data_IF_799873742678
#
_entry.id   IF_799873742678
#
_cell.length_a   1.000
_cell.length_b   1.000
_cell.length_c   1.000
_cell.angle_alpha   90.00
_cell.angle_beta   90.00
_cell.angle_gamma   90.00
#
_symmetry.space_group_name_H-M   'P 1'
#
loop_
_entity.id
_entity.type
_entity.pdbx_description
1 polymer ?
#
# COMPACT_ATOMS: atom_id res chain seq x y z
N UNK A 1 0.91 -3.36 8.51
CA UNK A 1 0.06 -4.36 8.07
C UNK A 1 -1.10 -4.17 7.73
N UNK A 2 -2.00 -3.65 8.65
CA UNK A 2 -3.40 -3.33 8.42
C UNK A 2 -3.56 -1.88 7.40
N UNK A 3 -2.39 -0.93 7.31
CA UNK A 3 -2.69 -0.25 5.91
C UNK A 3 -2.76 -0.21 4.41
N UNK A 4 -2.08 -1.58 4.79
CA UNK A 4 -1.27 -2.26 3.33
C UNK A 4 -2.58 -3.31 2.52
N UNK A 5 -3.23 -3.97 3.57
CA UNK A 5 -3.97 -4.81 3.13
C UNK A 5 -3.15 -6.86 2.70
N UNK A 6 -2.20 -6.79 2.76
CA UNK A 6 -1.29 -7.99 2.55
C UNK A 6 -0.10 -7.75 3.31
N UNK A 7 0.45 -8.80 3.66
CA UNK A 7 1.70 -9.09 4.76
C UNK A 7 2.51 -10.23 4.43
N UNK A 8 3.83 -10.66 4.79
CA UNK A 8 4.55 -11.80 5.54
C UNK A 8 4.83 -11.94 6.55
N UNK A 9 4.47 -12.83 7.23
CA UNK A 9 5.21 -13.14 8.52
C UNK A 9 5.90 -14.11 8.47
N UNK A 10 7.43 -13.43 8.96
CA UNK A 10 8.44 -14.59 9.09
C UNK A 10 8.78 -14.58 10.31
N UNK A 11 8.61 -16.11 10.67
CA UNK A 11 8.55 -16.96 11.89
C UNK A 11 10.37 -17.22 12.20
N UNK A 12 10.31 -17.11 13.73
CA UNK A 12 12.21 -17.70 13.91
C UNK A 12 12.51 -18.94 13.28
N UNK A 13 12.11 -19.74 12.73
CA UNK A 13 12.41 -21.31 11.89
C UNK A 13 13.25 -20.14 10.32
N UNK A 14 12.63 -19.72 10.28
CA UNK A 14 12.57 -19.08 8.74
C UNK A 14 11.68 -19.41 7.92
N UNK A 15 10.62 -20.44 8.27
CA UNK A 15 9.19 -20.23 7.80
C UNK A 15 8.66 -19.18 7.13
N UNK A 16 7.68 -19.31 6.81
CA UNK A 16 6.57 -17.30 6.62
C UNK A 16 5.41 -18.31 6.09
N UNK A 17 4.23 -17.42 6.53
CA UNK A 17 3.05 -17.21 5.84
C UNK A 17 2.79 -15.88 5.33
N UNK A 18 2.13 -16.33 3.97
CA UNK A 18 1.55 -14.60 3.25
C UNK A 18 -0.01 -14.70 4.13
N UNK A 19 -0.05 -13.33 4.07
CA UNK A 19 -1.34 -13.29 4.39
C UNK A 19 -2.09 -12.05 3.37
N UNK A 20 -3.11 -12.19 2.98
CA UNK A 20 -3.98 -11.41 1.88
C UNK A 20 -4.81 -10.73 2.67
N UNK A 21 -5.69 -9.91 2.25
CA UNK A 21 -6.99 -9.17 2.86
C UNK A 21 -8.06 -9.94 2.85
N UNK A 22 -9.02 -9.96 3.87
CA UNK A 22 -10.32 -10.96 4.04
C UNK A 22 -11.54 -10.52 4.06
N UNK A 23 -11.19 -8.88 4.44
CA UNK A 23 -12.34 -8.39 5.36
C UNK A 23 -11.73 -6.89 6.51
N UNK A 24 -12.84 -6.14 5.93
CA UNK A 24 -12.81 -4.99 6.71
C UNK A 24 -14.01 -4.98 7.93
N UNK A 25 -14.00 -4.09 9.27
CA UNK A 25 -15.22 -3.54 10.19
C UNK A 25 -15.78 -2.71 9.81
N UNK A 26 -15.87 -2.19 8.21
CA UNK A 26 -16.80 -1.30 7.64
C UNK A 26 -16.27 0.44 8.16
N UNK A 27 -15.83 0.71 9.30
CA UNK A 27 -15.81 1.96 9.98
C UNK A 27 -14.47 2.57 8.80
N UNK A 28 -14.49 3.90 9.55
CA UNK A 28 -13.67 4.97 8.31
C UNK A 28 -12.21 4.77 8.57
N UNK A 29 -11.45 4.65 8.26
CA UNK A 29 -9.64 5.05 8.56
C UNK A 29 -9.42 6.27 8.82
N UNK A 30 -8.42 6.37 10.67
CA UNK A 30 -8.12 7.73 10.66
C UNK A 30 -6.70 7.51 10.59
N UNK A 31 -6.07 8.30 10.04
CA UNK A 31 -4.44 8.21 10.01
C UNK A 31 -3.87 8.64 11.06
N UNK A 32 -3.06 7.74 11.83
CA UNK A 32 -2.26 7.38 13.16
C UNK A 32 -1.27 8.55 13.26
N UNK A 33 -0.55 8.83 11.63
CA UNK A 33 0.42 9.99 12.12
C UNK A 33 -0.21 11.38 11.69
N UNK A 34 -1.60 11.75 11.16
CA UNK A 34 -2.32 13.00 11.56
C UNK A 34 -2.64 12.94 13.20
N UNK A 35 -3.02 12.39 13.80
CA UNK A 35 -3.35 12.33 15.15
C UNK A 35 -2.09 12.61 16.28
N UNK A 36 -0.80 12.01 15.75
CA UNK A 36 0.24 12.28 16.51
C UNK A 36 0.40 13.95 15.94
N UNK A 37 0.55 14.20 14.80
CA UNK A 37 0.68 16.03 14.52
C UNK A 37 -0.14 16.70 15.16
N UNK A 38 -1.21 16.40 15.21
CA UNK A 38 -2.78 17.24 15.80
C UNK A 38 -2.57 17.07 17.33
N UNK A 39 -1.93 16.07 17.96
CA UNK A 39 -1.90 16.21 19.51
C UNK A 39 -0.29 16.75 19.92
N UNK A 40 0.34 17.41 19.11
CA UNK A 40 1.77 18.02 18.87
C UNK A 40 2.80 17.38 19.38
N UNK A 41 2.43 15.85 19.69
CA UNK A 41 3.65 13.89 19.47
C UNK A 41 4.65 14.48 18.78
N UNK A 42 4.50 14.64 17.71
CA UNK A 42 5.73 14.61 16.15
C UNK A 42 5.38 15.92 15.34
N UNK A 43 6.40 16.37 14.84
CA UNK A 43 6.74 17.33 14.10
C UNK A 43 5.86 17.27 12.44
N UNK A 44 5.13 18.08 11.88
CA UNK A 44 4.72 17.01 10.22
C UNK A 44 6.01 16.73 9.18
N UNK A 45 6.89 17.32 9.40
CA UNK A 45 8.34 17.77 8.63
C UNK A 45 9.10 16.11 9.19
N UNK A 46 8.71 15.49 9.99
CA UNK A 46 9.41 14.17 10.37
C UNK A 46 8.80 13.01 10.67
N UNK A 47 7.42 13.59 10.35
CA UNK A 47 6.58 12.65 10.29
C UNK A 47 6.66 11.19 8.88
N UNK A 48 7.01 10.36 9.38
CA UNK A 48 7.48 8.78 9.16
C UNK A 48 7.14 7.07 9.37
N UNK A 49 7.15 6.25 8.95
CA UNK A 49 6.77 5.20 9.33
C UNK A 49 7.42 5.05 10.53
N UNK A 50 8.99 5.50 9.86
CA UNK A 50 10.07 4.91 11.27
C UNK A 50 9.88 5.84 12.44
N UNK A 51 9.50 7.11 11.91
CA UNK A 51 9.26 8.22 13.78
C UNK A 51 8.42 7.64 14.25
N UNK A 52 7.18 7.11 13.70
CA UNK A 52 5.89 7.06 14.72
C UNK A 52 6.00 5.49 15.11
N UNK A 53 7.04 4.61 14.42
CA UNK A 53 7.74 3.57 15.28
C UNK A 53 8.58 3.48 16.76
N UNK A 54 9.51 4.95 16.02
CA UNK A 54 10.40 5.15 17.50
C UNK A 54 9.87 6.04 18.48
N UNK A 55 8.47 6.93 18.40
CA UNK A 55 7.49 7.10 18.91
C UNK A 55 7.18 6.21 19.76
N UNK A 56 6.29 4.93 19.47
CA UNK A 56 5.83 3.87 19.98
C UNK A 56 6.85 3.48 20.65
N UNK A 57 8.12 3.06 20.48
CA UNK A 57 9.31 2.40 21.41
C UNK A 57 9.53 2.83 22.29
N UNK A 58 9.37 4.72 22.54
CA UNK A 58 9.84 4.75 23.35
C UNK A 58 8.42 5.49 24.57
N UNK A 59 7.28 5.46 24.04
CA UNK A 59 5.97 5.91 24.63
C UNK A 59 4.96 4.23 24.65
N UNK A 60 5.77 3.33 25.01
CA UNK A 60 4.79 2.29 25.10
C UNK A 60 3.49 1.91 25.15
N UNK A 61 3.57 3.00 26.71
CA UNK A 61 1.58 3.15 27.34
C UNK A 61 0.67 3.87 26.69
N UNK A 62 1.43 4.56 25.38
CA UNK A 62 0.25 5.60 24.43
C UNK A 62 -0.06 4.48 23.63
N UNK A 63 0.30 3.60 22.97
CA UNK A 63 0.02 2.92 21.70
C UNK A 63 -1.17 2.52 21.89
N UNK A 64 -2.14 2.20 23.06
CA UNK A 64 -4.01 1.53 22.91
C UNK A 64 -4.24 2.38 22.57
N UNK A 65 -3.78 3.82 23.04
CA UNK A 65 -4.63 4.97 23.43
C UNK A 65 -4.52 5.66 21.48
N UNK A 66 -3.62 5.70 21.43
CA UNK A 66 -3.10 5.99 19.60
C UNK A 66 -3.79 5.17 18.67
N UNK A 67 -3.39 4.07 18.96
CA UNK A 67 -4.00 2.92 17.97
C UNK A 67 -5.30 3.07 17.56
N UNK A 68 -5.94 2.75 19.15
CA UNK A 68 -7.87 2.63 19.06
C UNK A 68 -8.19 4.44 18.29
N UNK A 69 -7.75 5.40 17.82
CA UNK A 69 -8.16 6.53 17.73
C UNK A 69 -8.77 6.00 15.67
N UNK A 70 -8.10 4.78 15.59
CA UNK A 70 -8.62 4.10 14.16
C UNK A 70 -9.58 2.99 14.40
N UNK A 71 -10.74 3.39 13.94
CA UNK A 71 -11.78 2.65 14.41
C UNK A 71 -11.81 1.44 13.17
N UNK A 72 -11.50 1.63 11.94
CA UNK A 72 -11.29 1.02 10.99
C UNK A 72 -10.25 -0.99 10.58
N UNK A 73 -10.57 -1.86 11.18
CA UNK A 73 -9.86 -2.87 11.25
C UNK A 73 -10.14 -3.76 10.37
N UNK A 74 -9.00 -4.64 10.21
CA UNK A 74 -8.70 -4.98 8.75
C UNK A 74 -8.60 -6.56 8.95
N UNK A 75 -9.36 -7.43 8.76
CA UNK A 75 -8.91 -8.90 8.71
C UNK A 75 -8.07 -9.34 7.73
N UNK A 76 -7.52 -10.64 8.49
CA UNK A 76 -6.61 -11.33 7.45
C UNK A 76 -6.93 -12.59 6.80
N UNK A 77 -6.95 -13.45 5.70
CA UNK A 77 -6.61 -15.19 5.39
C UNK A 77 -5.32 -15.36 5.24
N UNK A 78 -4.68 -16.89 5.40
CA UNK A 78 -3.68 -17.23 4.94
C UNK A 78 -4.01 -17.29 3.37
N UNK A 79 -3.30 -16.17 2.25
CA UNK A 79 -3.15 -16.93 1.20
C UNK A 79 -1.53 -17.82 0.41
N UNK A 80 -2.11 -18.93 -0.31
CA UNK A 80 -0.72 -19.32 -1.10
C UNK A 80 -0.67 -18.75 -2.27
N UNK A 81 0.88 -18.21 -2.80
CA UNK A 81 1.04 -17.81 -3.73
C UNK A 81 1.50 -16.20 -3.77
N UNK A 82 1.37 -15.48 -4.38
CA UNK A 82 2.75 -13.76 -4.95
C UNK A 82 1.28 -13.01 -3.94
N UNK A 83 1.89 -11.73 -4.68
CA UNK A 83 1.11 -10.66 -3.73
C UNK A 83 -0.26 -10.89 -4.46
N UNK A 84 -1.69 -10.02 -3.93
CA UNK A 84 -2.98 -10.15 -3.98
C UNK A 84 -2.92 -8.82 -4.18
N UNK A 85 -3.89 -8.24 -5.24
CA UNK A 85 -4.56 -6.90 -5.24
C UNK A 85 -5.33 -6.87 -4.65
N UNK A 86 -6.77 -5.89 -4.79
CA UNK A 86 -7.56 -5.26 -4.19
C UNK A 86 -8.10 -6.42 -4.50
N UNK A 87 -8.36 -7.06 -5.71
CA UNK A 87 -9.47 -8.23 -6.26
C UNK A 87 -9.17 -9.54 -5.15
N UNK A 88 -8.23 -9.69 -4.69
CA UNK A 88 -7.68 -11.11 -4.72
C UNK A 88 -7.12 -12.33 -5.62
N UNK A 89 -7.05 -11.72 -6.50
CA UNK A 89 -6.07 -12.01 -7.80
C UNK A 89 -4.81 -12.30 -7.54
N UNK A 90 -3.82 -12.57 -7.84
CA UNK A 90 -2.19 -12.65 -7.90
C UNK A 90 -1.84 -11.65 -8.67
N UNK A 91 -1.23 -10.55 -8.20
CA UNK A 91 -0.41 -9.70 -9.16
C UNK A 91 0.73 -9.87 -10.19
N UNK A 92 0.56 -9.82 -11.44
CA UNK A 92 1.24 -10.22 -12.50
C UNK A 92 2.30 -9.15 -12.71
N UNK A 93 3.62 -8.87 -12.52
CA UNK A 93 4.47 -7.76 -12.48
C UNK A 93 4.30 -7.54 -13.81
N UNK A 94 4.63 -6.42 -14.12
CA UNK A 94 4.42 -5.39 -15.23
C UNK A 94 2.91 -5.34 -16.14
N UNK A 95 2.27 -6.37 -15.35
CA UNK A 95 0.30 -6.55 -16.27
C UNK A 95 -0.59 -6.17 -15.26
N UNK A 96 -0.35 -6.03 -14.00
CA UNK A 96 -1.24 -5.51 -13.15
C UNK A 96 -1.14 -3.73 -12.84
N UNK A 97 -2.21 -3.21 -12.58
CA UNK A 97 -1.99 -2.11 -12.45
C UNK A 97 -3.01 -1.56 -11.27
N UNK A 98 -2.84 -0.47 -10.56
CA UNK A 98 -3.17 0.29 -9.37
C UNK A 98 -4.29 1.56 -9.78
N UNK A 99 -5.38 1.74 -10.11
CA UNK A 99 -6.30 2.85 -10.03
C UNK A 99 -7.10 3.92 -9.37
N UNK A 100 -7.90 4.71 -9.37
CA UNK A 100 -9.08 4.98 -8.74
C UNK A 100 -10.10 4.04 -8.56
N UNK A 101 -10.37 3.14 -7.97
CA UNK A 101 -11.56 2.45 -7.82
C UNK A 101 -13.16 3.22 -8.08
N UNK A 102 -13.00 4.53 -7.64
CA UNK A 102 -14.44 5.39 -8.19
C UNK A 102 -14.74 5.45 -9.22
N UNK A 103 -13.82 5.52 -10.54
CA UNK A 103 -13.42 6.17 -11.63
C UNK A 103 -13.73 4.87 -12.88
N UNK A 104 -12.62 3.78 -12.52
CA UNK A 104 -12.43 2.67 -12.97
C UNK A 104 -12.84 1.61 -12.35
N UNK A 105 -13.73 0.53 -13.00
CA UNK A 105 -14.11 -0.61 -12.58
C UNK A 105 -12.79 -2.18 -12.42
N UNK A 106 -12.47 -2.81 -11.50
CA UNK A 106 -11.58 -3.37 -11.07
C UNK A 106 -11.93 -4.62 -11.73
N UNK A 107 -10.81 -5.26 -11.85
CA UNK A 107 -10.64 -6.31 -13.42
C UNK A 107 -10.66 -6.03 -15.01
N UNK A 108 -10.62 -4.34 -15.03
CA UNK A 108 -10.85 -3.93 -15.93
C UNK A 108 -9.59 -4.22 -16.80
N UNK A 109 -9.29 -4.08 -18.26
CA UNK A 109 -8.39 -4.46 -19.14
C UNK A 109 -8.21 -2.53 -19.48
N UNK A 110 -7.03 -2.45 -19.97
CA UNK A 110 -6.33 -1.23 -20.04
C UNK A 110 -5.02 -1.38 -21.01
N UNK A 111 -5.03 -0.25 -22.13
CA UNK A 111 -3.44 -0.46 -22.87
C UNK A 111 -2.89 0.60 -22.18
N UNK A 112 -1.51 0.69 -21.31
CA UNK A 112 -0.82 1.87 -20.97
C UNK A 112 0.13 3.10 -22.48
N UNK A 113 -0.05 3.78 -22.69
CA UNK A 113 0.46 4.28 -23.64
C UNK A 113 1.70 5.25 -22.44
N UNK A 114 2.81 5.36 -22.45
CA UNK A 114 3.64 6.40 -21.50
C UNK A 114 5.06 6.43 -21.91
N UNK A 115 6.04 6.73 -21.13
CA UNK A 115 7.33 6.99 -21.28
C UNK A 115 8.14 5.99 -20.05
N UNK A 116 8.89 4.80 -19.61
CA UNK A 116 9.11 4.60 -18.63
C UNK A 116 11.08 4.96 -18.83
N UNK A 117 11.45 5.08 -17.46
CA UNK A 117 12.76 5.60 -17.13
C UNK A 117 13.90 4.76 -17.17
N UNK A 118 14.55 4.54 -18.08
CA UNK A 118 16.01 3.32 -18.12
C UNK A 118 16.78 3.79 -16.45
N UNK A 119 17.23 2.95 -15.78
CA UNK A 119 18.04 3.70 -14.52
C UNK A 119 19.22 3.05 -15.17
N UNK A 120 20.32 3.85 -15.12
CA UNK A 120 21.66 3.17 -15.00
C UNK A 120 22.41 2.88 -13.67
N UNK A 121 23.65 2.96 -13.62
CA UNK A 121 24.27 2.76 -11.81
C UNK A 121 23.87 3.84 -10.98
N UNK A 122 23.25 5.08 -11.81
CA UNK A 122 22.68 5.95 -10.27
C UNK A 122 21.23 5.99 -10.11
N UNK A 123 20.29 6.94 -9.76
CA UNK A 123 19.06 7.51 -8.87
C UNK A 123 18.36 7.94 -9.52
N UNK A 124 19.40 8.25 -10.58
CA UNK A 124 18.61 9.65 -12.05
C UNK A 124 18.16 8.62 -13.42
N UNK A 125 17.33 9.25 -13.75
CA UNK A 125 16.68 8.39 -14.80
C UNK A 125 17.84 9.04 -15.94
N UNK A 126 18.71 7.86 -16.82
CA UNK A 126 19.99 8.07 -17.74
C UNK A 126 19.20 8.57 -19.21
N UNK A 127 17.43 7.68 -19.47
CA UNK A 127 16.65 7.88 -21.04
C UNK A 127 15.55 7.74 -20.47
N UNK A 128 14.76 7.96 -21.12
CA UNK A 128 13.10 7.81 -21.35
C UNK A 128 12.94 7.15 -22.68
N UNK A 129 12.43 6.01 -22.67
CA UNK A 129 11.92 4.95 -23.82
C UNK A 129 10.62 4.70 -23.84
N UNK A 130 10.06 4.72 -24.74
CA UNK A 130 8.52 4.13 -25.24
C UNK A 130 8.12 3.16 -24.18
N UNK A 131 7.17 3.46 -24.01
CA UNK A 131 6.35 2.46 -23.11
C UNK A 131 4.67 2.09 -23.48
N UNK A 132 4.57 0.60 -24.06
CA UNK A 132 3.35 1.05 -24.21
C UNK A 132 2.93 -1.36 -23.83
N UNK A 133 1.88 -0.96 -23.35
CA UNK A 133 1.37 -2.24 -23.01
C UNK A 133 -0.31 -2.60 -22.52
N UNK A 134 -0.51 -3.77 -22.98
CA UNK A 134 -1.81 -4.55 -22.40
C UNK A 134 -1.54 -5.11 -20.75
N UNK A 135 -2.68 -4.26 -20.07
CA UNK A 135 -2.58 -4.37 -18.47
C UNK A 135 -4.19 -4.63 -18.17
N UNK A 136 -4.06 -5.13 -16.59
CA UNK A 136 -5.54 -5.61 -15.86
C UNK A 136 -5.20 -4.75 -14.73
N UNK A 137 -6.54 -4.02 -14.43
CA UNK A 137 -6.97 -3.25 -13.20
C UNK A 137 -6.98 -4.11 -11.63
N UNK A 138 -6.38 -4.76 -11.55
CA UNK A 138 -6.42 -5.66 -10.22
C UNK A 138 -6.05 -5.37 -8.88
N UNK A 139 -5.31 -3.88 -8.83
CA UNK A 139 -5.35 -3.16 -7.07
C UNK A 139 -5.69 -1.93 -7.16
N UNK A 140 -5.69 -1.38 -6.05
CA UNK A 140 -5.88 -0.19 -5.57
C UNK A 140 -5.33 0.70 -4.71
N UNK A 141 -5.14 1.43 -4.92
CA UNK A 141 -4.22 2.46 -3.63
C UNK A 141 -4.66 3.75 -2.82
N UNK A 142 -4.61 4.03 -2.04
CA UNK A 142 -5.19 5.54 -1.01
C UNK A 142 -4.68 6.32 -2.06
N UNK A 143 -3.59 7.03 -2.62
CA UNK A 143 -3.16 7.40 -3.20
C UNK A 143 -3.15 7.56 -4.25
N UNK A 144 -3.67 6.70 -4.93
CA UNK A 144 -4.28 6.59 -6.31
C UNK A 144 -5.35 7.48 -6.80
N UNK A 145 -5.37 8.54 -7.37
CA UNK A 145 -6.57 9.60 -6.86
C UNK A 145 -6.81 10.24 -8.54
N UNK A 146 -7.73 10.11 -8.90
CA UNK A 146 -8.11 10.92 -10.48
C UNK A 146 -7.92 10.16 -11.80
N UNK A 147 -8.59 10.69 -12.52
CA UNK A 147 -8.92 10.15 -14.01
C UNK A 147 -7.07 9.89 -14.75
N UNK A 148 -5.85 10.54 -14.80
CA UNK A 148 -4.81 10.64 -14.83
C UNK A 148 -3.46 9.82 -14.17
N UNK A 149 -3.92 9.01 -13.48
CA UNK A 149 -2.72 8.30 -12.21
C UNK A 149 -3.12 6.79 -12.72
N UNK A 150 -2.09 6.14 -12.95
CA UNK A 150 -1.79 4.69 -12.66
C UNK A 150 -0.26 4.39 -11.80
N UNK A 151 -0.56 3.30 -10.73
CA UNK A 151 0.50 2.43 -10.68
C UNK A 151 0.65 1.35 -11.39
N UNK A 152 2.08 1.00 -11.46
CA UNK A 152 2.23 -0.29 -12.56
C UNK A 152 2.83 -1.32 -10.95
N UNK A 153 2.23 -2.14 -11.05
CA UNK A 153 2.90 -3.32 -10.12
C UNK A 153 4.45 -4.04 -10.52
#
# INVERSE_FOLDING_TARGET
MQVQGSGVIRYPDGSHVRLGYAGGNGHPYVSIGKVLIEEGLLEREEMSMGAIRSYFDSHPEEIDRILSQNPSYVFFRVVEGGPFGNIAVELTSGRSIATDARLFPKGAFAYIRSQKPVLGSGKAPEQWVEYGRFVCNQDTGGAIRGPGRVDVF
#
